data_IF_420504305302
#
_entry.id   IF_420504305302
#
_cell.length_a   1.000
_cell.length_b   1.000
_cell.length_c   1.000
_cell.angle_alpha   90.00
_cell.angle_beta   90.00
_cell.angle_gamma   90.00
#
_symmetry.space_group_name_H-M   'P 1'
#
loop_
_entity.id
_entity.type
_entity.pdbx_description
1 polymer ?
#
# COMPACT_ATOMS: atom_id res chain seq x y z
N UNK A 1 -11.41 9.94 -10.34
CA UNK A 1 -11.20 8.73 -10.50
C UNK A 1 -10.98 8.46 -9.22
N UNK A 2 -12.02 6.83 -8.82
CA UNK A 2 -11.50 6.06 -7.81
C UNK A 2 -10.58 5.05 -8.00
N UNK A 3 -9.16 5.82 -7.09
CA UNK A 3 -7.87 4.82 -7.76
C UNK A 3 -8.44 3.54 -6.84
N UNK A 4 -8.96 2.47 -7.92
CA UNK A 4 -8.92 1.22 -7.50
C UNK A 4 -7.08 0.84 -6.78
N UNK A 5 -7.05 0.19 -5.80
CA UNK A 5 -5.32 -0.10 -4.93
C UNK A 5 -4.65 -0.83 -5.66
N UNK A 6 -4.49 -1.70 -6.61
CA UNK A 6 -3.97 -2.33 -7.98
C UNK A 6 -3.07 -1.34 -8.93
N UNK A 7 -2.73 -0.25 -8.63
CA UNK A 7 -2.11 0.37 -8.87
C UNK A 7 -1.56 1.28 -8.47
N UNK A 8 -1.69 1.50 -7.28
CA UNK A 8 -1.15 2.42 -5.42
C UNK A 8 -0.52 1.59 -4.85
N UNK A 9 -0.39 0.63 -5.04
CA UNK A 9 0.96 -0.70 -4.48
C UNK A 9 1.98 -0.69 -4.81
N UNK A 10 2.92 0.34 -5.20
CA UNK A 10 4.48 -0.09 -4.42
C UNK A 10 5.02 1.58 -3.91
N UNK A 11 3.71 2.49 -3.49
CA UNK A 11 4.04 3.91 -2.89
C UNK A 11 5.02 3.01 -1.64
N UNK A 12 6.46 3.31 -1.29
CA UNK A 12 7.26 2.51 0.18
C UNK A 12 6.71 3.21 1.20
N UNK A 13 5.54 2.87 1.73
CA UNK A 13 5.64 2.83 3.34
C UNK A 13 6.60 2.81 3.83
N UNK A 14 7.59 3.94 4.31
CA UNK A 14 8.21 3.79 4.97
C UNK A 14 7.75 2.90 6.33
N UNK A 15 7.74 2.06 7.35
CA UNK A 15 7.14 1.38 7.74
C UNK A 15 7.18 1.80 9.23
N UNK A 16 7.49 3.20 9.30
CA UNK A 16 7.54 3.73 10.64
C UNK A 16 5.97 4.15 10.79
N UNK A 17 4.38 3.74 9.60
CA UNK A 17 3.17 4.11 10.12
C UNK A 17 2.64 3.00 10.82
N UNK A 18 2.71 2.16 10.31
CA UNK A 18 2.08 0.60 10.87
C UNK A 18 3.33 0.21 11.88
N UNK A 19 3.98 0.38 12.86
CA UNK A 19 4.28 -0.27 14.29
C UNK A 19 3.57 0.01 14.94
N UNK A 20 2.32 1.42 14.55
CA UNK A 20 1.26 2.09 15.82
C UNK A 20 -0.13 1.26 15.43
N UNK A 21 -0.14 0.30 14.18
CA UNK A 21 -1.70 0.21 14.33
C UNK A 21 -2.07 -1.13 14.58
N UNK A 22 -0.91 -2.37 14.19
CA UNK A 22 -0.88 -3.50 14.19
C UNK A 22 -1.29 -3.91 15.56
N UNK A 23 -0.77 -3.48 16.81
CA UNK A 23 -1.13 -3.65 18.14
C UNK A 23 -2.97 -3.09 19.02
N UNK A 24 -3.00 -2.22 18.12
CA UNK A 24 -4.75 -1.87 18.40
C UNK A 24 -5.27 -2.91 17.92
N UNK A 25 -5.05 -3.35 16.68
CA UNK A 25 -6.49 -4.47 16.05
C UNK A 25 -6.15 -6.03 16.73
N UNK A 26 -4.55 -5.97 17.35
CA UNK A 26 -4.68 -7.39 18.11
C UNK A 26 -5.31 -7.09 19.06
N UNK A 27 -5.43 -6.11 20.12
CA UNK A 27 -6.26 -5.46 21.20
C UNK A 27 -7.62 -5.24 21.15
N UNK A 28 -8.22 -5.04 19.31
CA UNK A 28 -10.02 -4.86 19.95
C UNK A 28 -10.16 -6.68 19.32
N UNK A 29 -9.39 -7.47 18.64
CA UNK A 29 -10.68 -8.90 17.87
C UNK A 29 -9.96 -9.75 19.57
N UNK A 30 -9.26 -9.64 20.51
CA UNK A 30 -9.52 -10.32 21.73
C UNK A 30 -10.16 -10.38 22.52
N UNK A 31 -11.26 -9.44 22.62
CA UNK A 31 -11.93 -8.92 23.63
C UNK A 31 -13.73 -9.54 23.36
N UNK A 32 -13.69 -10.18 21.95
CA UNK A 32 -15.32 -10.66 21.33
C UNK A 32 -15.65 -12.04 21.58
N UNK A 33 -14.82 -12.86 22.06
CA UNK A 33 -15.14 -14.61 22.16
C UNK A 33 -15.51 -14.79 23.55
N UNK A 34 -16.10 -14.37 24.26
CA UNK A 34 -16.84 -14.67 25.50
C UNK A 34 -18.57 -14.93 25.14
N UNK A 35 -18.92 -16.15 24.77
CA UNK A 35 -20.58 -16.65 25.54
C UNK A 35 -20.53 -17.73 23.98
N UNK A 36 -20.51 -19.24 24.86
CA UNK A 36 -20.56 -20.51 24.06
C UNK A 36 -21.75 -21.12 24.99
N UNK A 37 -22.85 -21.87 24.46
CA UNK A 37 -23.27 -23.26 24.22
C UNK A 37 -24.04 -23.47 22.96
N UNK A 38 -24.17 -23.19 21.73
CA UNK A 38 -25.51 -22.82 20.95
C UNK A 38 -25.29 -23.07 19.85
N UNK A 39 -23.73 -21.78 19.09
CA UNK A 39 -23.77 -21.78 18.39
C UNK A 39 -22.37 -22.92 17.27
N UNK A 40 -22.08 -24.26 18.50
CA UNK A 40 -20.76 -25.21 18.31
C UNK A 40 -22.13 -25.79 16.80
N UNK A 41 -23.15 -25.76 17.14
CA UNK A 41 -23.72 -27.61 16.07
C UNK A 41 -24.47 -26.26 15.21
N UNK A 42 -25.20 -25.16 15.06
CA UNK A 42 -24.87 -24.33 13.89
C UNK A 42 -23.68 -24.28 13.10
N UNK A 43 -22.50 -23.91 13.71
CA UNK A 43 -21.42 -24.06 12.41
C UNK A 43 -20.68 -25.17 12.24
N UNK A 44 -21.10 -26.19 12.71
CA UNK A 44 -20.70 -27.43 12.35
C UNK A 44 -21.49 -28.05 11.12
N UNK A 45 -23.23 -27.78 11.24
CA UNK A 45 -23.82 -28.07 10.12
C UNK A 45 -23.76 -27.09 8.67
N UNK A 46 -23.37 -25.87 9.03
CA UNK A 46 -22.96 -24.72 8.07
C UNK A 46 -21.75 -24.90 7.35
N UNK A 47 -20.77 -25.52 7.98
CA UNK A 47 -19.64 -25.79 7.49
C UNK A 47 -19.34 -27.19 6.92
N UNK A 48 -20.42 -28.17 7.10
CA UNK A 48 -20.33 -29.36 6.27
C UNK A 48 -21.65 -29.02 5.03
N UNK A 49 -22.55 -28.38 4.99
CA UNK A 49 -23.09 -27.73 3.70
C UNK A 49 -21.98 -26.92 2.76
N UNK A 50 -21.06 -26.22 3.37
CA UNK A 50 -20.62 -25.22 2.27
C UNK A 50 -19.30 -26.03 1.62
N UNK A 51 -18.95 -27.37 3.14
CA UNK A 51 -17.71 -28.05 2.17
C UNK A 51 -18.63 -29.04 1.08
N UNK A 52 -19.82 -29.48 1.30
CA UNK A 52 -20.79 -30.17 0.29
C UNK A 52 -20.74 -29.68 -1.16
N UNK A 53 -21.03 -27.63 -0.97
CA UNK A 53 -21.32 -27.21 -2.09
C UNK A 53 -20.17 -27.09 -2.90
N UNK A 54 -18.93 -27.11 -1.85
CA UNK A 54 -17.46 -26.40 -2.49
C UNK A 54 -16.91 -27.64 -3.36
N UNK A 55 -17.29 -29.30 -2.67
CA UNK A 55 -16.90 -30.19 -3.77
C UNK A 55 -17.94 -30.08 -4.94
N UNK A 56 -19.42 -29.93 -5.02
CA UNK A 56 -20.37 -29.84 -6.00
C UNK A 56 -19.78 -28.76 -7.21
N UNK A 57 -19.59 -27.97 -7.05
CA UNK A 57 -18.70 -26.43 -7.28
C UNK A 57 -17.45 -26.89 -7.98
N UNK A 58 -16.43 -27.81 -7.51
CA UNK A 58 -15.16 -28.60 -8.17
C UNK A 58 -15.50 -29.25 -9.01
N UNK A 59 -16.29 -30.65 -8.87
CA UNK A 59 -16.69 -31.06 -10.08
C UNK A 59 -17.43 -30.33 -11.33
N UNK A 60 -17.99 -29.17 -11.23
CA UNK A 60 -18.21 -28.42 -12.23
C UNK A 60 -17.68 -27.16 -13.19
N UNK A 61 -15.64 -27.43 -12.36
CA UNK A 61 -15.23 -26.51 -12.94
C UNK A 61 -13.87 -26.95 -13.35
N UNK A 62 -13.83 -28.13 -13.96
CA UNK A 62 -12.62 -28.83 -14.17
C UNK A 62 -12.53 -28.82 -15.98
N UNK A 63 -12.20 -27.45 -16.13
CA UNK A 63 -11.76 -27.07 -17.54
C UNK A 63 -11.66 -25.63 -17.26
N UNK A 64 -10.58 -24.93 -16.66
CA UNK A 64 -10.08 -23.80 -16.79
C UNK A 64 -8.59 -23.27 -17.28
N UNK A 65 -8.27 -23.10 -18.51
CA UNK A 65 -7.28 -22.65 -19.18
C UNK A 65 -6.00 -21.61 -18.25
N UNK A 66 -5.08 -22.56 -17.48
CA UNK A 66 -4.15 -21.57 -16.58
C UNK A 66 -3.50 -20.36 -17.45
N UNK A 67 -4.18 -19.21 -17.18
CA UNK A 67 -4.08 -17.45 -17.34
C UNK A 67 -3.03 -17.97 -15.93
N UNK A 68 -1.66 -17.26 -15.55
CA UNK A 68 -1.16 -16.92 -14.62
C UNK A 68 -1.77 -15.37 -14.28
N UNK A 69 -2.73 -15.76 -12.80
CA UNK A 69 -3.21 -15.06 -12.67
C UNK A 69 -2.49 -14.06 -11.59
N UNK A 70 -1.96 -13.22 -11.60
CA UNK A 70 -1.29 -12.62 -11.28
C UNK A 70 -1.54 -11.34 -10.39
N UNK A 71 -2.28 -11.61 -8.64
CA UNK A 71 -3.20 -11.35 -7.92
C UNK A 71 -1.93 -10.58 -6.96
N UNK A 72 -1.67 -9.25 -7.45
CA UNK A 72 -1.36 -7.56 -6.91
C UNK A 72 -1.23 -7.91 -4.96
N UNK A 73 -2.57 -8.14 -4.21
CA UNK A 73 -3.17 -8.57 -3.28
C UNK A 73 -2.53 -9.61 -2.39
N UNK A 74 -1.96 -10.89 -3.14
CA UNK A 74 -1.29 -12.07 -2.67
C UNK A 74 -0.20 -12.02 -2.80
N UNK A 75 0.50 -12.28 -2.03
CA UNK A 75 2.25 -12.18 -2.16
C UNK A 75 3.29 -12.81 -0.96
N UNK A 76 4.43 -12.00 -0.95
CA UNK A 76 5.22 -11.63 0.34
C UNK A 76 5.75 -10.82 0.61
N UNK A 77 6.58 -10.77 1.69
CA UNK A 77 7.61 -9.64 1.73
C UNK A 77 9.25 -10.03 1.47
N UNK A 78 9.66 -9.76 0.82
CA UNK A 78 11.26 -10.57 0.42
C UNK A 78 12.03 -9.43 0.45
N UNK A 79 13.48 -9.61 1.20
CA UNK A 79 14.62 -8.65 1.04
C UNK A 79 14.66 -8.66 -0.46
N UNK A 80 15.50 -7.46 -0.66
CA UNK A 80 15.97 -7.13 -1.86
C UNK A 80 17.53 -7.47 -2.34
N UNK A 81 18.00 -8.53 -2.44
CA UNK A 81 19.30 -8.72 -2.45
C UNK A 81 20.27 -8.16 -3.37
N UNK A 82 19.23 -7.09 -4.63
CA UNK A 82 19.89 -6.06 -5.32
C UNK A 82 20.03 -4.84 -5.05
N UNK A 83 20.25 -4.54 -3.74
CA UNK A 83 20.85 -3.00 -3.19
C UNK A 83 19.85 -1.74 -3.95
N UNK A 84 18.71 -2.61 -4.50
CA UNK A 84 17.74 -1.46 -5.23
C UNK A 84 16.97 -0.70 -4.32
N UNK A 85 16.72 -1.13 -3.29
CA UNK A 85 15.93 -0.40 -2.12
C UNK A 85 17.00 0.33 -0.31
N UNK A 86 16.33 1.09 0.00
CA UNK A 86 14.94 1.57 -0.58
C UNK A 86 14.64 2.60 -1.56
N UNK A 87 13.13 2.61 -2.25
CA UNK A 87 12.99 3.71 -3.20
C UNK A 87 13.32 4.93 -3.48
N UNK A 88 13.26 5.57 -1.95
CA UNK A 88 13.92 6.99 -1.37
C UNK A 88 14.27 7.01 -0.64
N UNK A 89 14.95 7.89 -0.04
CA UNK A 89 15.74 8.38 1.15
C UNK A 89 15.09 9.18 1.95
N UNK A 90 14.33 8.93 3.35
CA UNK A 90 13.19 9.64 3.92
C UNK A 90 13.83 10.85 4.29
N UNK A 91 15.03 10.61 4.86
CA UNK A 91 15.85 11.71 5.18
C UNK A 91 16.49 13.20 4.44
N UNK A 92 16.03 12.28 3.18
CA UNK A 92 16.65 13.57 2.28
C UNK A 92 15.18 14.41 1.02
N UNK A 93 14.02 14.20 1.45
CA UNK A 93 13.05 14.12 1.30
C UNK A 93 12.27 15.44 2.17
N UNK A 94 11.93 16.55 1.67
CA UNK A 94 11.88 17.51 2.21
C UNK A 94 10.53 17.83 2.90
N UNK A 95 9.65 16.77 2.50
CA UNK A 95 8.09 17.14 2.16
C UNK A 95 7.19 15.92 3.54
N UNK A 96 8.38 14.78 3.67
CA UNK A 96 8.01 13.90 4.77
C UNK A 96 8.11 14.51 6.00
N UNK A 97 6.70 14.71 6.63
CA UNK A 97 6.29 14.81 8.64
C UNK A 97 7.20 14.33 9.38
N UNK A 98 7.49 14.89 10.17
CA UNK A 98 8.19 14.21 11.55
C UNK A 98 7.69 12.95 11.83
N UNK A 99 6.51 13.03 12.29
CA UNK A 99 5.56 11.71 12.39
C UNK A 99 5.72 10.33 11.51
N UNK A 100 6.29 10.88 10.45
CA UNK A 100 6.43 9.38 9.10
C UNK A 100 7.83 9.44 9.20
N UNK A 101 9.17 9.96 9.60
CA UNK A 101 10.38 9.92 9.56
C UNK A 101 11.31 9.33 10.25
N UNK A 102 10.93 7.95 10.55
CA UNK A 102 11.74 6.94 11.36
C UNK A 102 13.46 7.57 11.54
N UNK A 103 14.08 7.78 10.35
CA UNK A 103 15.61 7.79 10.32
C UNK A 103 15.78 9.02 11.05
N UNK A 104 14.90 10.03 11.05
CA UNK A 104 15.60 11.43 11.12
C UNK A 104 14.76 11.17 13.39
N UNK A 105 14.41 10.20 13.60
CA UNK A 105 13.35 10.19 14.56
C UNK A 105 14.22 9.52 15.25
N UNK A 106 15.78 8.88 14.94
CA UNK A 106 16.67 8.16 15.34
C UNK A 106 16.58 6.57 16.01
N UNK A 107 15.25 5.98 14.80
CA UNK A 107 15.23 4.74 14.61
C UNK A 107 16.51 4.28 14.18
N UNK A 108 17.45 2.89 14.50
CA UNK A 108 18.66 2.70 14.53
C UNK A 108 19.24 1.77 13.56
N UNK A 109 17.85 0.65 13.66
CA UNK A 109 17.83 -0.39 12.39
C UNK A 109 17.43 0.22 11.36
N UNK A 110 17.86 -0.61 9.97
CA UNK A 110 17.75 -0.26 8.42
C UNK A 110 17.00 -1.08 7.71
N UNK A 111 17.07 -2.61 8.46
CA UNK A 111 17.03 -3.78 7.70
C UNK A 111 15.27 -3.57 6.66
N UNK A 112 14.58 -2.85 8.01
CA UNK A 112 13.16 -2.98 7.32
C UNK A 112 12.95 -1.70 6.20
N UNK A 113 13.97 -1.22 5.74
CA UNK A 113 14.00 -0.46 4.61
C UNK A 113 14.19 -1.25 3.22
N UNK A 114 14.35 -2.57 3.40
CA UNK A 114 15.05 -3.31 1.88
C UNK A 114 14.11 -4.42 1.55
N UNK A 115 13.09 -4.46 2.20
CA UNK A 115 11.77 -5.38 1.84
C UNK A 115 11.39 -4.94 1.30
N UNK A 116 10.63 -5.97 -0.15
CA UNK A 116 9.56 -5.80 -1.11
C UNK A 116 8.67 -6.67 -1.47
N UNK A 117 7.78 -6.01 -1.76
CA UNK A 117 6.39 -6.99 -1.89
C UNK A 117 6.74 -7.49 -2.98
N UNK A 118 6.41 -9.02 -2.90
CA UNK A 118 6.65 -9.80 -4.42
C UNK A 118 5.05 -10.51 -4.36
N UNK A 119 4.28 -10.23 -5.56
CA UNK A 119 3.16 -10.78 -5.48
C UNK A 119 3.39 -12.28 -5.87
N UNK A 120 2.01 -12.73 -5.85
CA UNK A 120 1.69 -14.47 -6.27
C UNK A 120 1.70 -14.28 -7.52
N UNK A 121 2.42 -15.22 -8.35
CA UNK A 121 2.19 -15.49 -10.31
C UNK A 121 2.55 -14.06 -10.91
N UNK A 122 3.17 -13.34 -10.11
CA UNK A 122 4.24 -11.95 -11.11
C UNK A 122 4.84 -11.49 -10.28
N UNK A 123 5.95 -10.78 -10.99
CA UNK A 123 6.97 -9.51 -10.28
C UNK A 123 6.92 -8.17 -11.03
N UNK A 124 6.86 -7.57 -9.71
CA UNK A 124 6.52 -5.87 -10.13
C UNK A 124 8.13 -5.27 -10.22
N UNK A 125 7.89 -4.68 -11.64
CA UNK A 125 8.92 -3.63 -12.13
C UNK A 125 9.24 -3.09 -10.84
N UNK A 126 10.52 -1.67 -11.33
CA UNK A 126 11.04 -1.12 -10.49
C UNK A 126 10.03 0.40 -10.47
N UNK A 127 9.96 1.15 -9.39
CA UNK A 127 9.15 2.21 -9.91
C UNK A 127 9.69 3.36 -10.63
N UNK A 128 8.99 3.87 -12.04
CA UNK A 128 10.35 4.87 -13.04
C UNK A 128 9.10 6.06 -12.47
N UNK A 129 9.49 6.96 -12.00
CA UNK A 129 8.62 8.51 -11.92
C UNK A 129 8.56 8.86 -13.28
N UNK A 130 9.07 9.08 -14.13
CA UNK A 130 9.32 9.59 -15.31
C UNK A 130 8.37 9.26 -16.18
N UNK A 131 8.04 8.05 -16.23
CA UNK A 131 7.17 7.27 -17.04
C UNK A 131 5.72 7.41 -16.16
N UNK A 132 5.84 7.35 -14.96
CA UNK A 132 4.34 7.67 -13.91
C UNK A 132 4.15 9.10 -14.53
N UNK A 133 4.86 10.53 -14.28
CA UNK A 133 4.38 11.66 -14.30
C UNK A 133 4.19 11.43 -15.86
N UNK A 134 4.38 11.01 -16.95
CA UNK A 134 4.15 10.82 -18.34
C UNK A 134 3.07 10.26 -18.11
N UNK A 135 2.01 9.33 -17.84
CA UNK A 135 1.29 8.37 -17.90
C UNK A 135 0.22 9.35 -16.97
N UNK A 136 0.54 10.33 -16.14
CA UNK A 136 -0.22 11.31 -15.10
C UNK A 136 -0.41 12.42 -15.67
N UNK A 137 0.19 12.77 -16.75
CA UNK A 137 0.00 14.04 -17.85
C UNK A 137 -1.15 14.66 -17.79
N UNK A 138 -1.47 16.06 -17.75
CA UNK A 138 -2.54 16.18 -17.46
C UNK A 138 -3.70 15.76 -16.22
N UNK A 139 -3.76 14.89 -15.54
CA UNK A 139 -4.33 14.46 -15.22
C UNK A 139 -4.24 14.71 -13.10
N UNK A 140 -4.87 14.33 -12.44
CA UNK A 140 -4.94 14.74 -11.26
C UNK A 140 -5.43 13.76 -10.06
N UNK A 141 -4.77 13.58 -9.11
CA UNK A 141 -5.07 12.34 -8.21
C UNK A 141 -4.97 13.09 -6.52
N UNK A 142 -6.08 12.12 -6.21
CA UNK A 142 -6.62 13.16 -5.15
C UNK A 142 -6.67 12.18 -4.09
N UNK A 143 -5.58 11.99 -2.59
CA UNK A 143 -5.98 10.61 -1.90
C UNK A 143 -7.14 11.46 -0.41
N UNK A 144 -7.98 10.60 0.22
CA UNK A 144 -8.66 11.13 0.87
C UNK A 144 -8.94 10.46 2.08
N UNK A 145 -8.77 10.81 3.37
CA UNK A 145 -9.03 10.05 4.67
C UNK A 145 -7.60 10.58 5.36
N UNK A 146 -7.26 9.57 6.45
CA UNK A 146 -6.60 9.47 7.91
C UNK A 146 -5.43 9.87 7.88
N UNK A 147 -4.39 9.82 8.54
CA UNK A 147 -3.15 9.71 8.97
C UNK A 147 -2.49 8.69 7.75
N UNK A 148 -2.96 7.52 7.64
CA UNK A 148 -2.61 5.88 6.44
C UNK A 148 -2.46 6.96 5.47
N UNK A 149 -3.57 7.58 4.99
CA UNK A 149 -3.79 8.19 3.07
C UNK A 149 -2.67 9.35 2.74
N UNK A 150 -2.52 10.02 4.42
CA UNK A 150 -1.93 11.22 4.27
C UNK A 150 -0.07 10.42 4.04
N UNK A 151 0.09 9.46 4.62
CA UNK A 151 1.61 9.03 4.58
C UNK A 151 1.82 8.20 3.52
N UNK A 152 0.67 8.16 2.99
CA UNK A 152 0.54 7.06 1.45
C UNK A 152 1.03 8.54 0.20
N UNK A 153 0.35 9.43 0.83
CA UNK A 153 0.32 10.74 -0.27
C UNK A 153 1.53 11.44 -0.05
N UNK A 154 2.53 11.42 0.84
CA UNK A 154 3.32 11.92 1.29
C UNK A 154 4.62 11.09 0.69
N UNK A 155 4.40 9.60 0.85
CA UNK A 155 5.33 8.84 0.28
C UNK A 155 5.38 8.76 -1.25
N UNK A 156 4.69 8.97 -1.92
CA UNK A 156 4.65 9.18 -3.45
C UNK A 156 4.95 10.42 -3.51
N UNK A 157 4.70 11.40 -3.00
CA UNK A 157 5.73 12.59 -3.74
C UNK A 157 6.89 12.70 -3.40
N UNK A 158 7.59 11.95 -2.26
CA UNK A 158 8.87 11.71 -2.11
C UNK A 158 9.49 11.11 -2.96
N UNK A 159 8.92 10.04 -3.78
CA UNK A 159 9.32 8.65 -4.44
C UNK A 159 9.18 9.60 -5.75
N UNK A 160 8.52 10.61 -6.37
CA UNK A 160 8.24 11.74 -7.43
C UNK A 160 9.39 12.51 -7.70
N UNK A 161 9.70 13.09 -6.02
CA UNK A 161 10.62 14.42 -5.93
C UNK A 161 12.03 14.20 -6.40
N UNK A 162 12.02 12.32 -5.84
CA UNK A 162 13.58 11.77 -5.68
C UNK A 162 14.39 11.21 -7.09
N UNK A 163 12.77 10.34 -7.83
CA UNK A 163 13.04 10.03 -9.07
C UNK A 163 13.20 11.13 -10.00
N UNK A 164 13.02 12.62 -9.92
CA UNK A 164 12.98 13.51 -10.81
C UNK A 164 13.75 14.71 -9.70
N UNK A 165 14.44 14.80 -9.60
CA UNK A 165 15.56 16.01 -8.79
C UNK A 165 15.67 17.55 -9.62
N UNK A 166 15.24 17.64 -10.83
CA UNK A 166 15.14 18.68 -11.78
C UNK A 166 14.30 19.08 -12.13
N UNK A 167 13.07 18.57 -11.98
CA UNK A 167 11.18 18.50 -11.65
C UNK A 167 11.11 19.98 -11.17
N UNK A 168 10.52 20.85 -11.36
CA UNK A 168 10.23 22.16 -11.18
C UNK A 168 8.72 21.45 -10.57
N UNK A 169 8.16 21.64 -9.30
CA UNK A 169 7.50 21.67 -8.24
C UNK A 169 7.16 22.44 -7.58
N UNK A 170 5.60 22.65 -7.41
CA UNK A 170 5.10 23.84 -6.80
C UNK A 170 3.91 23.36 -5.30
N UNK A 171 3.99 23.37 -4.17
CA UNK A 171 3.39 23.40 -3.07
C UNK A 171 2.03 24.00 -2.34
N UNK A 172 1.00 24.20 -2.21
CA UNK A 172 0.33 24.65 -2.01
C UNK A 172 -1.01 24.22 -0.60
N UNK A 173 -1.19 24.90 -0.07
CA UNK A 173 -2.13 24.51 1.06
C UNK A 173 -3.71 25.65 0.73
N UNK A 174 -5.00 24.94 0.48
CA UNK A 174 -6.28 25.57 0.62
C UNK A 174 -6.67 24.67 1.20
N UNK A 175 -6.98 25.67 2.67
CA UNK A 175 -8.00 25.21 3.52
C UNK A 175 -7.36 23.47 3.90
N UNK A 176 -8.22 22.62 4.26
CA UNK A 176 -7.87 21.34 4.57
C UNK A 176 -7.07 20.82 3.30
N UNK A 177 -7.14 21.26 2.31
CA UNK A 177 -6.55 20.76 1.00
C UNK A 177 -5.19 20.93 0.73
N UNK A 178 -3.89 19.59 0.73
CA UNK A 178 -2.78 19.95 0.52
C UNK A 178 -2.17 19.66 -0.72
N UNK A 179 -2.12 20.36 -1.84
CA UNK A 179 -1.51 20.33 -2.90
C UNK A 179 -0.26 20.13 -3.87
N UNK A 180 0.17 18.87 -4.13
CA UNK A 180 1.79 19.03 -5.05
C UNK A 180 1.59 19.04 -6.64
N UNK A 181 1.81 19.92 -7.04
CA UNK A 181 2.07 20.24 -8.77
C UNK A 181 3.42 19.46 -9.38
N UNK A 182 3.95 18.96 -9.88
CA UNK A 182 5.16 18.66 -10.89
C UNK A 182 4.71 19.97 -12.14
N UNK A 183 5.56 20.58 -13.05
CA UNK A 183 5.22 21.54 -13.50
C UNK A 183 5.05 20.95 -15.02
N UNK A 184 5.40 19.68 -15.12
CA UNK A 184 4.45 18.61 -15.93
C UNK A 184 2.87 18.63 -16.19
N UNK A 185 2.56 19.20 -15.62
CA UNK A 185 0.95 19.62 -15.32
C UNK A 185 0.28 17.87 -14.84
N UNK A 186 0.99 17.43 -13.98
CA UNK A 186 0.44 16.96 -13.15
C UNK A 186 0.41 16.71 -11.30
N UNK A 187 -1.37 16.76 -10.72
CA UNK A 187 -1.41 17.52 -9.71
C UNK A 187 -1.65 16.22 -8.59
N UNK A 188 -1.18 16.53 -7.59
CA UNK A 188 -1.53 15.68 -6.68
C UNK A 188 -1.78 16.41 -5.20
N UNK A 189 -3.32 16.23 -4.54
CA UNK A 189 -4.51 16.28 -3.72
C UNK A 189 -4.39 15.37 -2.43
N UNK A 190 -4.03 15.72 -1.00
CA UNK A 190 -4.55 15.27 0.00
C UNK A 190 -5.77 15.87 0.52
N UNK A 191 -6.20 15.12 0.60
CA UNK A 191 -7.55 15.97 1.68
C UNK A 191 -7.85 14.74 2.76
N UNK A 192 -8.20 15.47 4.01
CA UNK A 192 -8.45 14.55 5.54
C UNK A 192 -9.50 13.96 5.74
#
# INVERSE_FOLDING_TARGET
>A
MYFSPSNIELISFDPCALQNQFEIFKAIMMRAIGLRSGWTFFTLLICSLISLLVLLLRHTTAAQSHKKNCNLFRGSWIEDETNNYPLYNSTHCPFIEHEFNCQRNGRPDKDYLKYRWKPHGCSLTRFDGGAFLKKFKGKSIMFVGDSLSRNQWLSLVCLLYTSQPKANYNTTRVGDVSIFTFLVNSLFHFFP
#
